data_IF_155818734102
#
_entry.id   IF_155818734102
#
_cell.length_a   1.000
_cell.length_b   1.000
_cell.length_c   1.000
_cell.angle_alpha   90.00
_cell.angle_beta   90.00
_cell.angle_gamma   90.00
#
_symmetry.space_group_name_H-M   'P 1'
#
loop_
_entity.id
_entity.type
_entity.pdbx_description
1 polymer ?
#
# COMPACT_ATOMS: atom_id res chain seq x y z
N UNK A 1 8.59 -59.56 61.85
CA UNK A 1 7.52 -59.00 61.45
C UNK A 1 8.17 -57.69 60.52
N UNK A 2 7.89 -57.35 59.49
CA UNK A 2 8.17 -56.47 58.79
C UNK A 2 7.65 -54.96 58.99
N UNK A 3 8.78 -54.22 59.33
CA UNK A 3 8.11 -52.74 59.37
C UNK A 3 8.23 -52.02 57.90
N UNK A 4 6.90 -51.94 56.97
CA UNK A 4 6.81 -50.98 55.74
C UNK A 4 7.15 -49.85 56.35
N UNK A 5 8.30 -49.09 55.42
CA UNK A 5 8.26 -48.02 55.38
C UNK A 5 7.63 -47.32 53.84
N UNK A 6 6.36 -46.48 54.81
CA UNK A 6 6.19 -45.83 53.07
C UNK A 6 6.85 -44.83 53.07
N UNK A 7 7.26 -43.65 51.98
CA UNK A 7 7.99 -42.98 51.99
C UNK A 7 6.74 -42.27 51.38
N UNK A 8 6.32 -40.83 51.81
CA UNK A 8 5.58 -40.12 51.30
C UNK A 8 6.56 -39.21 50.03
N UNK A 9 6.44 -39.25 49.25
CA UNK A 9 6.34 -38.54 47.67
C UNK A 9 5.46 -37.60 48.12
N UNK A 10 6.04 -35.70 48.65
CA UNK A 10 5.29 -34.84 48.45
C UNK A 10 5.82 -33.83 47.17
N UNK A 11 4.85 -34.33 46.14
CA UNK A 11 4.55 -33.36 45.25
C UNK A 11 4.68 -32.15 45.14
N UNK A 12 5.29 -31.17 44.07
CA UNK A 12 5.31 -29.59 44.43
C UNK A 12 3.91 -29.08 44.43
N UNK A 13 3.21 -28.87 45.40
CA UNK A 13 1.99 -27.67 45.56
C UNK A 13 2.69 -26.38 44.19
N UNK A 14 1.33 -27.12 43.67
CA UNK A 14 1.11 -25.86 42.32
C UNK A 14 0.79 -24.89 42.86
N UNK A 15 1.41 -23.85 43.12
CA UNK A 15 0.93 -22.59 44.36
C UNK A 15 0.06 -21.19 42.80
N UNK A 16 -1.21 -21.13 43.50
CA UNK A 16 -2.14 -20.35 42.68
C UNK A 16 -1.49 -18.89 42.90
N UNK A 17 -1.60 -18.12 41.62
CA UNK A 17 -1.25 -16.72 41.34
C UNK A 17 -1.87 -15.84 42.38
N UNK A 18 -0.88 -15.03 42.79
CA UNK A 18 -1.54 -13.82 44.00
C UNK A 18 -2.32 -13.01 43.50
N UNK A 19 -3.10 -11.69 44.14
CA UNK A 19 -3.57 -10.85 43.66
C UNK A 19 -2.73 -9.75 43.53
N UNK A 20 -1.55 -10.02 44.05
CA UNK A 20 -0.58 -8.57 43.75
C UNK A 20 0.24 -8.88 42.67
N UNK A 21 0.32 -10.07 42.42
CA UNK A 21 1.39 -10.27 40.81
C UNK A 21 0.69 -10.24 39.78
N UNK A 22 -0.61 -10.26 39.80
CA UNK A 22 -1.40 -9.75 38.49
C UNK A 22 -1.36 -8.43 38.07
N UNK A 23 -1.71 -7.72 39.50
CA UNK A 23 -1.25 -6.64 38.99
C UNK A 23 -0.47 -5.76 39.38
N UNK A 24 0.78 -6.31 39.38
CA UNK A 24 2.03 -5.63 39.17
C UNK A 24 2.16 -5.81 37.33
N UNK A 25 1.71 -7.08 36.86
CA UNK A 25 1.83 -7.28 35.65
C UNK A 25 0.60 -6.57 34.74
N UNK A 26 -0.66 -5.84 35.48
CA UNK A 26 -1.04 -5.14 34.23
C UNK A 26 -0.82 -3.98 34.20
N UNK A 27 0.02 -3.41 35.48
CA UNK A 27 0.65 -1.93 35.43
C UNK A 27 2.13 -2.03 34.28
N UNK A 28 2.77 -3.00 34.60
CA UNK A 28 4.16 -2.93 33.83
C UNK A 28 3.46 -3.06 32.27
N UNK A 29 2.05 -3.81 31.66
CA UNK A 29 1.72 -4.09 30.09
C UNK A 29 1.23 -2.86 30.17
N UNK A 30 0.60 -2.14 30.74
CA UNK A 30 -0.01 -0.83 30.53
C UNK A 30 1.26 0.61 29.90
N UNK A 31 1.95 0.50 31.01
CA UNK A 31 3.74 1.16 30.91
C UNK A 31 4.45 0.44 29.65
N UNK A 32 4.19 -0.55 29.31
CA UNK A 32 4.75 -0.93 27.75
C UNK A 32 4.15 -0.74 26.92
N UNK A 33 2.86 -0.90 26.82
CA UNK A 33 1.90 -0.78 25.62
C UNK A 33 2.06 0.79 25.56
N UNK A 34 1.80 1.81 26.23
CA UNK A 34 1.91 3.07 25.99
C UNK A 34 3.59 3.44 25.22
N UNK A 35 4.19 3.12 25.55
CA UNK A 35 6.15 3.38 25.29
C UNK A 35 5.70 2.85 23.75
N UNK A 36 5.55 1.71 23.74
CA UNK A 36 5.33 1.20 22.48
C UNK A 36 5.23 2.07 21.23
N UNK A 37 3.17 2.37 21.09
CA UNK A 37 2.53 2.86 20.58
C UNK A 37 2.66 4.67 20.52
N UNK A 38 3.73 4.85 21.85
CA UNK A 38 4.34 6.21 21.47
C UNK A 38 5.69 5.97 19.99
N UNK A 39 6.24 5.05 20.12
CA UNK A 39 7.51 4.96 19.53
C UNK A 39 6.86 4.69 17.84
N UNK A 40 6.24 4.77 17.63
CA UNK A 40 5.19 4.19 16.05
C UNK A 40 5.16 5.31 15.73
N UNK A 41 4.88 5.98 14.47
CA UNK A 41 4.19 7.40 14.47
C UNK A 41 2.80 6.25 13.62
N UNK A 42 1.68 5.92 13.69
CA UNK A 42 0.56 5.76 13.04
C UNK A 42 0.39 6.08 11.77
N UNK A 43 0.22 7.31 11.96
CA UNK A 43 -0.29 8.48 10.70
C UNK A 43 1.11 8.10 9.39
N UNK A 44 2.18 7.80 9.49
CA UNK A 44 3.03 7.39 8.88
C UNK A 44 3.09 5.79 8.09
N UNK A 45 2.61 5.09 8.94
CA UNK A 45 1.89 3.68 8.58
C UNK A 45 0.90 3.63 7.46
N UNK A 46 0.06 4.26 8.11
CA UNK A 46 -1.25 4.58 7.28
C UNK A 46 -1.17 5.07 5.75
N UNK A 47 -0.24 6.45 5.62
CA UNK A 47 0.16 6.92 4.45
C UNK A 47 1.18 6.06 3.50
N UNK A 48 1.92 5.27 4.64
CA UNK A 48 2.74 4.35 3.40
C UNK A 48 1.91 2.83 2.78
N UNK A 49 0.90 2.48 3.59
CA UNK A 49 -0.02 1.53 3.07
C UNK A 49 -0.82 2.44 1.95
N UNK A 50 -1.67 3.46 2.21
CA UNK A 50 -1.69 4.14 0.79
C UNK A 50 -1.21 3.97 0.04
N UNK A 51 -0.03 4.54 0.09
CA UNK A 51 1.12 4.81 -1.49
C UNK A 51 1.73 3.80 -2.00
N UNK A 52 1.66 2.12 -1.05
CA UNK A 52 1.48 1.06 -1.43
C UNK A 52 0.41 0.47 -2.39
N UNK A 53 -0.73 0.98 -1.61
CA UNK A 53 -2.07 0.68 -2.70
C UNK A 53 -1.94 1.85 -3.76
N UNK A 54 -1.28 2.54 -3.78
CA UNK A 54 -1.76 3.62 -5.26
C UNK A 54 -0.35 2.57 -5.82
N UNK A 55 0.33 2.59 -5.63
CA UNK A 55 1.85 1.75 -6.85
C UNK A 55 0.64 0.67 -6.81
N UNK A 56 0.18 -0.34 -6.41
CA UNK A 56 -0.62 -1.65 -7.06
C UNK A 56 -1.37 -1.42 -8.30
N UNK A 57 -2.33 -0.22 -7.50
CA UNK A 57 -3.50 0.32 -8.68
C UNK A 57 -2.83 0.51 -9.92
N UNK A 58 -1.62 1.52 -9.62
CA UNK A 58 -1.44 1.83 -11.25
C UNK A 58 -0.68 0.85 -11.74
N UNK A 59 -0.17 0.28 -11.25
CA UNK A 59 0.90 -0.93 -11.70
C UNK A 59 -0.33 -1.75 -12.65
N UNK A 60 -1.70 -2.14 -11.94
CA UNK A 60 -2.86 -3.14 -12.68
C UNK A 60 -3.88 -2.52 -13.57
N UNK A 61 -3.56 -0.72 -13.44
CA UNK A 61 -3.46 -0.14 -14.92
C UNK A 61 -3.29 -0.04 -15.76
N UNK A 62 -1.64 0.26 -15.55
CA UNK A 62 -0.85 -0.22 -17.08
C UNK A 62 -1.00 -1.48 -17.30
N UNK A 63 -1.34 -2.28 -17.17
CA UNK A 63 -1.16 -3.25 -17.08
C UNK A 63 -2.40 -3.62 -18.27
N UNK A 64 -3.74 -3.22 -17.36
CA UNK A 64 -5.10 -3.12 -18.58
C UNK A 64 -4.81 -2.25 -19.67
N UNK A 65 -4.21 -0.98 -19.67
CA UNK A 65 -3.94 0.00 -20.63
C UNK A 65 -3.00 -0.70 -22.09
N UNK A 66 -1.70 -1.43 -21.21
CA UNK A 66 -0.87 -2.67 -22.28
C UNK A 66 -2.02 -3.59 -23.08
N UNK A 67 -2.87 -4.53 -22.40
CA UNK A 67 -3.52 -5.65 -22.88
C UNK A 67 -4.70 -4.68 -23.78
N UNK A 68 -5.26 -3.13 -23.03
CA UNK A 68 -6.08 -3.18 -24.57
C UNK A 68 -5.39 -2.86 -25.71
N UNK A 69 -4.25 -1.91 -25.61
CA UNK A 69 -3.62 -1.10 -27.16
C UNK A 69 -3.46 -2.78 -27.63
N UNK A 70 -2.56 -4.06 -26.99
CA UNK A 70 -2.49 -5.21 -27.43
C UNK A 70 -3.69 -5.82 -28.07
N UNK A 71 -5.01 -5.83 -27.65
CA UNK A 71 -5.51 -5.73 -28.52
C UNK A 71 -6.90 -5.56 -29.67
N UNK A 72 -6.71 -4.07 -29.41
CA UNK A 72 -6.65 -3.34 -30.34
C UNK A 72 -6.48 -2.18 -31.15
N UNK A 73 -5.30 -2.23 -30.99
CA UNK A 73 -3.80 -1.62 -31.91
C UNK A 73 -4.43 0.41 -31.62
N UNK A 74 -5.13 0.64 -30.51
CA UNK A 74 -5.49 1.77 -30.02
C UNK A 74 -5.33 2.51 -28.68
N UNK A 75 -5.50 3.07 -27.96
CA UNK A 75 -5.62 3.62 -26.62
C UNK A 75 -7.06 3.68 -26.44
N UNK A 76 -6.97 3.54 -24.82
CA UNK A 76 -8.40 3.94 -24.54
C UNK A 76 -9.16 5.08 -24.38
N UNK A 77 -7.94 6.17 -24.64
CA UNK A 77 -8.34 8.09 -24.65
C UNK A 77 -9.06 7.89 -26.59
N UNK A 78 -8.11 7.23 -27.18
CA UNK A 78 -8.11 7.47 -28.44
C UNK A 78 -9.74 6.45 -28.99
N UNK A 79 -10.38 5.01 -28.55
CA UNK A 79 -11.30 4.79 -28.49
C UNK A 79 -12.93 5.52 -27.98
N UNK A 80 -11.92 6.75 -27.12
CA UNK A 80 -13.14 7.28 -26.18
C UNK A 80 -13.69 8.79 -27.48
N UNK A 81 -12.69 8.83 -28.21
CA UNK A 81 -12.04 10.49 -28.48
C UNK A 81 -11.89 11.07 -27.71
N UNK A 82 -10.98 11.35 -27.02
CA UNK A 82 -10.10 11.66 -25.99
C UNK A 82 -8.72 12.18 -26.79
N UNK A 83 -8.19 13.09 -26.33
CA UNK A 83 -7.10 13.52 -26.16
C UNK A 83 -5.82 13.02 -25.41
N UNK A 84 -4.89 12.11 -26.29
CA UNK A 84 -3.63 11.98 -25.41
C UNK A 84 -3.40 12.42 -23.96
N UNK A 85 -3.03 11.56 -23.25
CA UNK A 85 -2.94 12.17 -21.78
C UNK A 85 -2.07 12.69 -21.87
N UNK A 86 -1.54 13.94 -21.13
CA UNK A 86 -0.32 14.48 -20.56
C UNK A 86 -0.64 15.30 -19.21
N UNK A 87 -0.29 14.36 -18.18
CA UNK A 87 -0.29 14.75 -16.90
C UNK A 87 -2.08 14.86 -16.47
N UNK A 88 -2.39 13.97 -17.14
CA UNK A 88 -4.06 13.83 -16.91
C UNK A 88 -4.53 13.07 -15.70
N UNK A 89 -5.23 13.38 -14.92
CA UNK A 89 -5.68 12.86 -13.90
C UNK A 89 -6.74 11.24 -14.43
N UNK A 90 -6.37 9.93 -13.68
CA UNK A 90 -6.94 8.74 -14.56
C UNK A 90 -8.25 8.79 -14.53
N UNK A 91 -9.00 9.11 -15.95
CA UNK A 91 -10.68 9.33 -16.22
C UNK A 91 -11.39 7.97 -15.68
N UNK A 92 -12.54 8.22 -15.02
CA UNK A 92 -13.58 6.84 -14.55
C UNK A 92 -14.12 6.73 -16.23
N UNK A 93 -14.25 6.98 -17.27
CA UNK A 93 -14.54 6.75 -18.92
C UNK A 93 -13.32 5.73 -18.68
N UNK A 94 -11.85 5.95 -18.91
CA UNK A 94 -11.27 4.81 -19.49
C UNK A 94 -11.30 3.42 -18.18
N UNK A 95 -11.91 3.75 -16.79
CA UNK A 95 -11.48 2.53 -16.02
C UNK A 95 -13.05 1.74 -16.68
N UNK A 96 -13.94 2.56 -16.68
CA UNK A 96 -15.27 1.88 -17.59
C UNK A 96 -15.19 1.18 -19.06
N UNK A 97 -14.13 1.85 -19.44
CA UNK A 97 -13.97 1.08 -21.15
C UNK A 97 -13.05 0.01 -20.53
N UNK A 98 -11.80 -0.47 -20.02
CA UNK A 98 -11.32 -1.38 -19.61
C UNK A 98 -12.19 -2.13 -19.15
N UNK A 99 -13.04 -2.17 -18.36
CA UNK A 99 -14.02 -3.46 -17.90
C UNK A 99 -15.03 -3.64 -18.81
N UNK A 100 -15.27 -2.87 -19.38
CA UNK A 100 -16.40 -3.39 -20.61
C UNK A 100 -15.98 -4.19 -21.52
N UNK A 101 -14.26 -3.93 -22.02
CA UNK A 101 -13.55 -4.93 -22.84
C UNK A 101 -13.00 -6.11 -21.67
N UNK A 102 -13.53 -6.26 -20.43
CA UNK A 102 -12.88 -7.30 -19.38
C UNK A 102 -11.57 -6.95 -19.34
N UNK A 103 -10.14 -5.92 -20.23
CA UNK A 103 -8.95 -5.94 -19.43
C UNK A 103 -8.91 -5.49 -18.20
N UNK A 104 -10.08 -4.87 -17.46
CA UNK A 104 -9.76 -4.77 -15.99
C UNK A 104 -10.83 -5.09 -14.99
N UNK A 105 -10.58 -5.51 -14.09
CA UNK A 105 -11.73 -6.41 -13.12
C UNK A 105 -12.65 -5.23 -12.85
N UNK A 106 -14.16 -5.40 -12.58
CA UNK A 106 -14.74 -4.59 -11.90
C UNK A 106 -14.54 -3.40 -10.76
N UNK A 107 -14.31 -4.33 -10.02
CA UNK A 107 -13.66 -3.49 -8.80
C UNK A 107 -12.63 -2.54 -8.85
N UNK A 108 -12.40 -2.46 -10.08
CA UNK A 108 -10.90 -1.10 -10.26
C UNK A 108 -12.71 0.23 -10.25
N UNK A 109 -13.54 0.15 -10.28
CA UNK A 109 -14.69 1.87 -10.63
C UNK A 109 -14.75 2.14 -9.90
N UNK A 110 -14.50 1.33 -8.44
CA UNK A 110 -15.04 2.06 -6.93
C UNK A 110 -13.25 2.51 -6.36
N UNK A 111 -12.40 2.65 -6.87
CA UNK A 111 -10.99 2.74 -6.41
C UNK A 111 -10.94 4.45 -6.28
N UNK A 112 -10.76 5.33 -5.10
CA UNK A 112 -10.14 6.33 -4.62
C UNK A 112 -9.26 6.51 -5.02
N UNK A 113 -7.83 6.00 -5.74
CA UNK A 113 -6.69 6.21 -6.08
C UNK A 113 -6.82 6.79 -7.33
N UNK A 114 -7.58 6.83 -8.24
CA UNK A 114 -7.59 7.14 -9.56
C UNK A 114 -7.71 9.07 -9.40
N UNK A 115 -8.09 9.24 -8.39
CA UNK A 115 -8.47 11.02 -7.89
C UNK A 115 -6.51 11.73 -8.09
N UNK A 116 -5.97 10.46 -7.48
CA UNK A 116 -4.13 11.01 -7.49
C UNK A 116 -3.38 10.48 -8.46
N UNK A 117 -3.20 9.94 -9.39
CA UNK A 117 -2.99 9.08 -10.16
C UNK A 117 -3.09 10.01 -11.93
N UNK A 118 -1.55 10.26 -12.09
CA UNK A 118 -1.98 10.83 -13.42
C UNK A 118 -1.21 10.09 -14.40
N UNK A 119 -2.00 10.03 -15.85
CA UNK A 119 -1.42 9.13 -16.87
C UNK A 119 -0.52 10.62 -17.50
N UNK A 120 0.31 10.16 -18.42
CA UNK A 120 1.03 10.71 -19.45
C UNK A 120 1.31 9.79 -20.45
N UNK A 121 1.33 9.78 -22.00
CA UNK A 121 1.72 9.26 -22.80
C UNK A 121 2.80 9.79 -23.65
N UNK A 122 3.92 9.66 -23.45
CA UNK A 122 5.25 10.03 -23.90
C UNK A 122 5.52 8.96 -25.09
N UNK A 123 5.27 9.68 -26.22
CA UNK A 123 5.50 8.52 -27.26
C UNK A 123 4.85 7.51 -27.65
N UNK A 124 4.60 6.12 -27.36
CA UNK A 124 4.12 4.82 -27.34
C UNK A 124 4.04 4.61 -25.97
N UNK A 125 4.74 5.03 -25.20
CA UNK A 125 5.03 4.62 -23.03
C UNK A 125 3.94 5.27 -22.61
N UNK A 126 3.01 4.56 -21.99
CA UNK A 126 2.01 5.59 -20.89
C UNK A 126 3.01 5.56 -19.70
N UNK A 127 2.70 6.63 -19.18
CA UNK A 127 3.73 6.66 -17.80
C UNK A 127 2.95 6.55 -16.96
N UNK A 128 2.01 6.36 -14.98
CA UNK A 128 1.09 6.55 -14.09
C UNK A 128 2.17 7.10 -13.02
N UNK A 129 1.83 8.23 -12.73
CA UNK A 129 2.98 8.78 -11.95
C UNK A 129 1.64 9.37 -10.58
N UNK A 130 2.21 9.33 -9.77
CA UNK A 130 1.36 9.75 -7.97
C UNK A 130 2.40 10.42 -7.38
N UNK A 131 1.60 11.79 -6.42
CA UNK A 131 2.78 12.26 -5.45
C UNK A 131 2.57 11.34 -3.75
N UNK A 132 3.30 11.12 -3.32
CA UNK A 132 3.79 10.55 -2.42
C UNK A 132 3.20 10.69 -1.24
N UNK A 133 2.35 10.35 -0.14
CA UNK A 133 2.04 10.91 0.91
C UNK A 133 3.12 10.84 2.10
N UNK A 134 3.58 9.35 2.13
CA UNK A 134 4.60 8.83 3.28
C UNK A 134 6.06 9.15 2.61
N UNK A 135 6.58 9.48 3.99
CA UNK A 135 8.26 10.78 3.82
C UNK A 135 8.95 8.78 3.35
N UNK A 136 8.82 8.02 3.13
CA UNK A 136 9.33 6.27 2.93
C UNK A 136 9.23 6.71 1.65
N UNK A 137 8.26 7.12 0.88
CA UNK A 137 8.12 7.17 -0.63
C UNK A 137 8.29 8.18 -1.27
N UNK A 138 8.41 9.47 -0.72
CA UNK A 138 9.07 10.72 -1.10
C UNK A 138 10.81 10.82 -1.12
N UNK A 139 10.96 9.67 -0.10
CA UNK A 139 12.61 9.80 -0.51
C UNK A 139 12.99 8.87 -1.50
N UNK A 140 11.68 8.01 -1.91
CA UNK A 140 12.29 6.97 -3.17
C UNK A 140 11.93 7.82 -4.20
N UNK A 141 11.11 8.76 -4.03
CA UNK A 141 10.52 9.45 -5.28
C UNK A 141 11.44 10.60 -5.83
N UNK A 142 11.99 11.25 -4.74
CA UNK A 142 12.99 12.58 -5.00
C UNK A 142 14.77 11.70 -5.67
N UNK A 143 14.58 10.07 -4.94
CA UNK A 143 15.88 8.88 -5.57
C UNK A 143 15.82 8.93 -7.23
N UNK A 144 14.43 8.61 -7.32
CA UNK A 144 14.17 8.12 -8.64
C UNK A 144 14.07 9.91 -9.71
N UNK A 145 13.93 10.95 -8.98
CA UNK A 145 13.55 12.57 -9.87
C UNK A 145 12.95 12.37 -10.81
N UNK A 146 11.58 12.25 -10.58
CA UNK A 146 10.70 11.89 -11.89
C UNK A 146 9.56 13.32 -11.59
N UNK A 147 9.51 13.84 -12.68
CA UNK A 147 8.65 14.57 -12.79
C UNK A 147 6.98 14.04 -12.81
N UNK A 148 5.72 15.04 -12.87
CA UNK A 148 4.88 14.68 -12.99
C UNK A 148 4.30 13.49 -13.92
N UNK A 149 5.16 14.19 -15.30
CA UNK A 149 4.77 13.66 -16.71
C UNK A 149 5.87 12.16 -16.81
N UNK A 150 6.54 11.90 -15.71
CA UNK A 150 7.44 10.88 -15.84
C UNK A 150 8.83 11.24 -16.49
N UNK A 151 8.72 12.43 -16.72
CA UNK A 151 10.01 12.91 -17.83
C UNK A 151 11.19 12.99 -15.99
N UNK A 152 12.46 12.71 -16.28
CA UNK A 152 13.65 12.91 -15.27
C UNK A 152 13.80 14.68 -15.05
N UNK A 153 14.29 14.90 -13.69
CA UNK A 153 14.66 16.31 -13.37
C UNK A 153 14.60 16.77 -12.15
N UNK A 154 13.75 16.05 -11.14
CA UNK A 154 12.81 16.27 -10.40
C UNK A 154 14.05 16.52 -9.09
N UNK A 155 13.77 17.25 -8.28
CA UNK A 155 15.13 17.31 -7.42
C UNK A 155 13.94 17.57 -5.71
N UNK A 156 13.31 18.07 -5.69
CA UNK A 156 12.29 17.97 -4.22
C UNK A 156 10.98 17.59 -4.98
N UNK A 157 10.22 17.06 -4.08
CA UNK A 157 8.83 16.53 -4.08
C UNK A 157 8.40 16.01 -5.65
N UNK A 158 9.18 14.98 -5.20
CA UNK A 158 9.23 14.00 -6.88
C UNK A 158 8.10 13.36 -6.64
N UNK A 159 7.30 12.76 -7.79
CA UNK A 159 6.58 11.45 -8.45
C UNK A 159 6.95 10.36 -8.53
N UNK A 160 5.89 9.41 -7.91
CA UNK A 160 6.49 7.81 -8.13
C UNK A 160 5.94 7.55 -9.03
N UNK A 161 6.67 7.27 -10.23
CA UNK A 161 6.02 7.11 -11.81
C UNK A 161 6.00 4.98 -11.92
N UNK A 162 5.24 4.82 -12.78
CA UNK A 162 5.13 3.08 -13.38
C UNK A 162 5.49 3.33 -14.59
N UNK A 163 6.14 2.63 -15.91
CA UNK A 163 6.76 2.37 -15.19
C UNK A 163 8.72 2.34 -14.53
N UNK A 164 8.79 1.77 -13.68
CA UNK A 164 10.28 2.70 -12.82
C UNK A 164 10.82 2.83 -13.77
#
# INVERSE_FOLDING_TARGET
MNYKLLARRHGPADGGFTLIELLIVITIIGILAVAVLSAINPIEQVRRAQDQGKESDAAELLNGLERYYTAFFEHVWDALGEADPNQTLVQDSWITELINKGEVKPQFADRDSWDSIYATLLGSVVRLCFDPASSSFQKQADAAGKNRDGSSGCTSDCYVCIPR
#
